data_IF_025566904262
#
_entry.id   IF_025566904262
#
_cell.length_a   1.000
_cell.length_b   1.000
_cell.length_c   1.000
_cell.angle_alpha   90.00
_cell.angle_beta   90.00
_cell.angle_gamma   90.00
#
_symmetry.space_group_name_H-M   'P 1'
#
loop_
_entity.id
_entity.type
_entity.pdbx_description
1 polymer ?
#
# COMPACT_ATOMS: atom_id res chain seq x y z
N UNK A 1 -15.81 13.32 -6.29
CA UNK A 1 -14.60 13.41 -5.97
C UNK A 1 -14.30 14.38 -5.90
N UNK A 2 -13.24 15.58 -6.43
CA UNK A 2 -13.02 17.09 -5.83
C UNK A 2 -13.76 17.48 -5.14
N UNK A 3 -14.86 17.56 -5.55
CA UNK A 3 -15.72 18.53 -4.76
C UNK A 3 -16.09 17.84 -3.16
N UNK A 4 -15.90 16.67 -3.36
CA UNK A 4 -16.30 15.91 -1.65
C UNK A 4 -15.03 15.65 -1.01
N UNK A 5 -13.68 15.43 -1.41
CA UNK A 5 -12.60 14.92 -0.75
C UNK A 5 -11.56 15.59 -1.16
N UNK A 6 -11.71 16.53 -2.40
CA UNK A 6 -10.41 17.31 -2.94
C UNK A 6 -8.97 16.49 -3.62
N UNK A 7 -9.79 15.16 -4.34
CA UNK A 7 -8.95 14.62 -4.97
C UNK A 7 -9.04 14.48 -6.17
N UNK A 8 -8.15 14.67 -7.25
CA UNK A 8 -8.02 14.96 -8.59
C UNK A 8 -6.57 14.41 -9.12
N UNK A 9 -7.20 13.73 -10.61
CA UNK A 9 -6.31 13.81 -11.20
C UNK A 9 -5.25 14.52 -12.11
N UNK A 10 -3.93 13.85 -12.07
CA UNK A 10 -2.96 15.17 -12.68
C UNK A 10 -2.41 14.79 -14.05
N UNK A 11 -1.85 15.67 -14.95
CA UNK A 11 -1.24 15.35 -16.16
C UNK A 11 -0.57 14.28 -16.51
N UNK A 12 0.01 13.51 -15.11
CA UNK A 12 0.54 12.36 -15.20
C UNK A 12 -0.40 11.27 -14.84
N UNK A 13 -1.62 11.10 -14.85
CA UNK A 13 -2.82 10.23 -14.29
C UNK A 13 -2.33 9.60 -13.13
N UNK A 14 -1.55 10.47 -11.80
CA UNK A 14 -1.72 10.68 -10.80
C UNK A 14 -3.01 11.32 -9.98
N UNK A 15 -3.46 10.56 -9.13
CA UNK A 15 -4.57 10.86 -7.91
C UNK A 15 -3.95 11.82 -6.65
N UNK A 16 -3.82 13.26 -7.03
CA UNK A 16 -3.17 14.18 -6.01
C UNK A 16 -4.31 14.97 -5.25
N UNK A 17 -4.07 15.09 -4.08
CA UNK A 17 -4.63 15.95 -2.81
C UNK A 17 -3.33 16.65 -2.18
N UNK A 18 -4.01 17.25 -0.81
CA UNK A 18 -2.57 17.90 -0.13
C UNK A 18 -1.18 17.05 -0.12
N UNK A 19 -1.81 15.73 0.64
CA UNK A 19 -0.42 14.60 0.31
C UNK A 19 -1.31 13.38 0.09
N UNK A 20 -0.81 12.30 -1.19
CA UNK A 20 -0.60 11.46 -1.19
C UNK A 20 0.55 10.29 -1.27
N UNK A 21 0.67 9.56 -0.32
CA UNK A 21 1.74 8.57 -0.25
C UNK A 21 1.24 7.42 -0.83
N UNK A 22 1.62 7.19 -1.82
CA UNK A 22 2.16 6.13 -2.10
C UNK A 22 3.09 4.96 -2.26
N UNK A 23 3.21 4.19 -1.07
CA UNK A 23 3.96 3.00 -0.70
C UNK A 23 5.14 2.76 -2.11
N UNK A 24 4.61 2.35 -2.70
CA UNK A 24 5.00 1.65 -3.91
C UNK A 24 5.67 2.23 -4.93
N UNK A 25 5.72 4.10 -4.95
CA UNK A 25 6.71 4.48 -5.34
C UNK A 25 7.79 4.54 -4.60
N UNK A 26 8.31 4.37 -3.02
CA UNK A 26 9.10 4.34 -2.48
C UNK A 26 9.44 3.01 -2.33
N UNK A 27 8.93 1.56 -2.94
CA UNK A 27 9.38 0.64 -2.74
C UNK A 27 10.04 0.05 -4.44
N UNK A 28 9.96 0.84 -4.97
CA UNK A 28 10.68 0.69 -6.62
C UNK A 28 11.60 1.19 -6.47
N UNK A 29 12.02 2.57 -5.88
CA UNK A 29 12.85 3.75 -6.17
C UNK A 29 13.69 3.83 -4.73
N UNK A 30 13.51 3.22 -3.67
CA UNK A 30 14.65 3.55 -2.43
C UNK A 30 14.40 2.21 -1.36
N UNK A 31 13.56 1.20 -2.03
CA UNK A 31 13.84 -0.24 -0.84
C UNK A 31 14.65 -1.09 -1.49
N UNK A 32 15.27 -1.12 -2.38
CA UNK A 32 16.05 -2.11 -3.07
C UNK A 32 15.83 -3.31 -3.56
N UNK A 33 14.70 -3.81 -3.33
CA UNK A 33 13.88 -4.69 -3.55
C UNK A 33 14.16 -5.31 -5.21
N UNK A 34 14.75 -6.73 -5.58
CA UNK A 34 14.60 -7.34 -6.90
C UNK A 34 13.07 -6.94 -7.37
N UNK A 35 13.29 -6.85 -8.86
CA UNK A 35 12.02 -6.30 -9.26
C UNK A 35 10.79 -7.41 -9.62
N UNK A 36 11.70 -8.68 -8.80
CA UNK A 36 10.13 -10.22 -8.43
C UNK A 36 9.90 -10.19 -7.16
N UNK A 37 10.28 -9.16 -6.27
CA UNK A 37 10.03 -9.37 -5.13
C UNK A 37 9.17 -7.83 -4.45
N UNK A 38 8.74 -6.90 -5.23
CA UNK A 38 7.89 -5.38 -5.43
C UNK A 38 6.81 -5.40 -4.73
N UNK A 39 6.38 -6.68 -5.11
CA UNK A 39 4.32 -7.34 -4.50
C UNK A 39 4.34 -6.81 -3.21
N UNK A 40 3.28 -6.95 -2.41
CA UNK A 40 2.50 -6.29 -1.15
C UNK A 40 3.64 -8.01 -0.33
N UNK A 41 2.52 -8.66 -0.94
CA UNK A 41 3.25 -10.18 -0.44
C UNK A 41 4.79 -10.29 0.32
N UNK A 42 5.38 -10.09 -1.12
CA UNK A 42 7.12 -10.27 -0.75
C UNK A 42 7.28 -9.25 0.12
N UNK A 43 7.43 -7.61 -0.46
CA UNK A 43 7.56 -6.88 0.93
C UNK A 43 7.20 -7.13 1.87
N UNK A 44 5.58 -7.27 2.32
CA UNK A 44 5.60 -7.94 3.73
C UNK A 44 6.58 -9.40 4.34
N UNK A 45 6.53 -10.22 3.65
CA UNK A 45 7.53 -11.66 4.20
C UNK A 45 8.73 -10.47 4.05
N UNK A 46 9.34 -9.57 3.51
CA UNK A 46 10.58 -9.46 3.89
C UNK A 46 10.66 -8.51 5.06
N UNK A 47 9.60 -7.85 5.00
CA UNK A 47 9.38 -6.84 6.34
C UNK A 47 9.15 -7.75 7.97
N UNK A 48 8.78 -9.05 7.75
CA UNK A 48 9.48 -10.20 8.72
C UNK A 48 7.83 -10.74 9.28
N UNK A 49 6.88 -10.24 8.42
CA UNK A 49 5.44 -10.64 8.36
C UNK A 49 4.76 -12.06 7.93
N UNK A 50 3.85 -12.38 8.36
CA UNK A 50 2.98 -13.45 7.44
C UNK A 50 1.93 -12.58 6.68
N UNK A 51 2.28 -12.87 5.58
CA UNK A 51 0.75 -12.33 4.90
C UNK A 51 0.30 -13.16 3.93
N UNK A 52 -1.28 -13.36 4.40
CA UNK A 52 -1.84 -14.43 3.54
C UNK A 52 -2.01 -13.41 1.89
N UNK A 53 -2.10 -14.60 1.16
CA UNK A 53 -2.61 -14.31 -0.05
C UNK A 53 -3.73 -15.03 -0.71
N UNK A 54 -4.53 -14.46 -1.51
CA UNK A 54 -6.03 -14.91 -2.25
C UNK A 54 -5.86 -14.79 -3.63
N UNK A 55 -6.17 -15.72 -4.26
CA UNK A 55 -6.07 -15.51 -5.71
C UNK A 55 -7.37 -14.95 -6.03
N UNK A 56 -6.95 -13.41 -6.74
CA UNK A 56 -8.38 -12.69 -7.60
C UNK A 56 -9.25 -13.42 -8.02
N UNK A 57 -9.17 -14.47 -8.51
CA UNK A 57 -10.41 -15.20 -8.86
C UNK A 57 -11.23 -15.97 -8.08
N UNK A 58 -10.94 -16.07 -6.92
CA UNK A 58 -11.19 -17.38 -5.57
C UNK A 58 -12.40 -15.95 -5.20
N UNK A 59 -11.30 -14.70 -5.05
CA UNK A 59 -11.62 -13.59 -4.30
C UNK A 59 -13.35 -13.23 -4.45
N UNK A 60 -13.24 -13.37 -6.37
CA UNK A 60 -14.52 -12.58 -6.70
C UNK A 60 -15.64 -13.82 -6.47
N UNK A 61 -15.66 -15.01 -6.64
CA UNK A 61 -16.40 -16.40 -6.05
C UNK A 61 -16.69 -16.41 -4.84
N UNK A 62 -15.65 -15.93 -3.77
CA UNK A 62 -15.80 -16.13 -2.60
C UNK A 62 -16.87 -14.70 -2.17
N UNK A 63 -16.78 -13.70 -2.67
CA UNK A 63 -17.60 -12.66 -2.35
C UNK A 63 -19.13 -13.03 -2.55
N UNK A 64 -19.37 -13.78 -3.98
CA UNK A 64 -20.48 -13.50 -3.97
C UNK A 64 -21.33 -14.63 -3.64
N UNK A 65 -20.50 -15.96 -3.53
CA UNK A 65 -21.28 -16.92 -2.68
C UNK A 65 -21.12 -16.85 -1.29
N UNK A 66 -19.93 -16.28 -0.67
CA UNK A 66 -19.66 -16.62 0.91
C UNK A 66 -19.34 -15.08 1.52
N UNK A 67 -19.69 -14.02 1.70
CA UNK A 67 -19.47 -12.77 1.28
C UNK A 67 -19.10 -12.27 3.43
N UNK A 68 -19.67 -13.27 4.14
CA UNK A 68 -19.65 -12.69 5.72
C UNK A 68 -18.32 -13.91 5.66
N UNK A 69 -17.97 -14.88 5.18
CA UNK A 69 -16.63 -16.05 5.25
C UNK A 69 -15.18 -15.18 4.77
N UNK A 70 -15.18 -14.37 3.78
CA UNK A 70 -14.49 -13.66 3.09
C UNK A 70 -14.28 -12.89 4.20
N UNK A 71 -14.85 -12.20 5.07
CA UNK A 71 -15.03 -11.15 5.78
C UNK A 71 -14.14 -11.68 6.66
N UNK A 72 -14.87 -12.43 7.45
CA UNK A 72 -14.82 -13.02 8.97
C UNK A 72 -13.35 -14.04 9.14
N UNK A 73 -13.44 -15.28 8.22
CA UNK A 73 -12.70 -16.64 7.68
C UNK A 73 -10.98 -15.92 7.44
N UNK A 74 -11.06 -15.28 6.03
CA UNK A 74 -10.03 -15.06 5.46
C UNK A 74 -9.57 -13.66 5.37
N UNK A 75 -8.87 -12.77 6.54
CA UNK A 75 -8.90 -11.42 7.25
C UNK A 75 -7.96 -10.77 5.56
N UNK A 76 -7.59 -10.82 4.37
CA UNK A 76 -7.20 -10.52 3.38
C UNK A 76 -7.36 -9.19 3.02
N UNK A 77 -8.42 -8.30 3.12
CA UNK A 77 -8.46 -6.95 3.27
C UNK A 77 -7.61 -6.33 4.17
N UNK A 78 -7.76 -7.06 5.29
CA UNK A 78 -7.33 -6.87 6.62
C UNK A 78 -5.81 -6.40 6.89
N UNK A 79 -5.29 -7.43 6.50
CA UNK A 79 -3.73 -7.34 6.01
C UNK A 79 -3.31 -6.88 5.52
N UNK A 80 -3.86 -6.78 4.02
CA UNK A 80 -3.19 -5.90 3.37
C UNK A 80 -3.20 -4.25 3.94
N UNK A 81 -4.92 -4.19 4.31
CA UNK A 81 -4.43 -2.39 5.03
C UNK A 81 -3.28 -2.50 6.26
N UNK A 82 -3.32 -3.30 6.99
CA UNK A 82 -2.27 -3.50 8.10
C UNK A 82 -0.74 -3.42 7.42
N UNK A 83 -0.54 -4.57 6.64
CA UNK A 83 0.56 -4.56 6.07
C UNK A 83 1.01 -3.06 5.32
N UNK A 84 0.34 -2.75 4.59
CA UNK A 84 0.26 -1.04 4.08
C UNK A 84 0.93 0.02 5.32
N UNK A 85 -0.26 -0.39 6.03
CA UNK A 85 -0.01 0.92 6.88
C UNK A 85 1.48 0.64 7.98
N UNK A 86 1.81 -0.40 8.00
CA UNK A 86 3.27 -0.70 8.63
C UNK A 86 4.57 -0.53 7.53
N UNK A 87 4.15 -1.13 7.03
CA UNK A 87 5.44 -0.54 5.44
C UNK A 87 5.12 1.27 5.45
N UNK A 88 4.57 1.85 5.92
CA UNK A 88 3.92 3.09 5.65
C UNK A 88 4.91 3.74 6.95
N UNK A 89 4.02 3.45 8.20
CA UNK A 89 4.84 3.93 9.46
C UNK A 89 5.92 3.89 9.76
N UNK A 90 6.64 2.61 9.61
CA UNK A 90 8.11 2.05 9.64
C UNK A 90 9.13 3.03 8.75
N UNK A 91 8.79 2.51 7.49
CA UNK A 91 9.93 2.92 6.72
C UNK A 91 9.83 3.78 5.76
N UNK A 92 8.36 4.19 5.34
CA UNK A 92 7.92 5.54 3.90
C UNK A 92 8.16 6.81 4.92
N UNK A 93 6.94 7.21 6.14
CA UNK A 93 7.01 8.31 6.67
C UNK A 93 7.88 8.80 7.19
N UNK A 94 9.03 7.77 8.39
CA UNK A 94 9.82 8.87 8.30
C UNK A 94 10.90 9.40 7.77
N UNK A 95 11.04 8.42 6.65
CA UNK A 95 12.26 8.70 5.21
C UNK A 95 11.46 10.07 4.68
N UNK A 96 10.51 10.16 4.05
CA UNK A 96 10.00 11.13 3.49
C UNK A 96 10.13 12.66 4.16
N UNK A 97 9.74 12.22 5.61
CA UNK A 97 9.82 13.15 6.36
C UNK A 97 10.95 14.03 6.43
N UNK A 98 12.31 13.16 6.72
CA UNK A 98 13.34 13.32 7.23
C UNK A 98 14.29 14.06 5.56
N UNK A 99 13.71 13.38 4.71
CA UNK A 99 14.22 14.35 3.61
C UNK A 99 13.78 15.45 3.49
N UNK A 100 12.35 15.48 3.50
CA UNK A 100 11.92 16.96 3.44
C UNK A 100 12.06 17.93 4.12
N UNK A 101 12.41 17.69 5.30
CA UNK A 101 13.48 18.49 6.69
C UNK A 101 14.68 19.09 6.00
N UNK A 102 15.77 18.11 5.40
CA UNK A 102 17.04 18.16 5.30
C UNK A 102 16.81 19.03 3.68
N UNK A 103 16.25 18.68 2.55
CA UNK A 103 16.25 19.26 1.48
C UNK A 103 15.38 20.79 1.94
N UNK A 104 14.70 20.70 2.75
CA UNK A 104 14.24 22.86 2.76
C UNK A 104 15.66 23.43 4.00
N UNK A 105 16.30 22.54 4.92
CA UNK A 105 17.10 23.42 5.18
C UNK A 105 18.73 23.53 4.57
N UNK A 106 18.68 23.12 2.91
CA UNK A 106 19.92 23.44 2.59
C UNK A 106 20.02 24.68 1.36
#
# INVERSE_FOLDING_TARGET
MFLEIGIAKDPEDEHKSRVHMDCFHWVKRDSDFPQGSQGLKAVTVNLGYNHIELDPELMIRCTMEYPQKLLLDIPYFIFNAVATYCLYMKYVHPFVFTLTTSFLCA
#
